data_IF_422360143555
#
_entry.id   IF_422360143555
#
_cell.length_a   1.000
_cell.length_b   1.000
_cell.length_c   1.000
_cell.angle_alpha   90.00
_cell.angle_beta   90.00
_cell.angle_gamma   90.00
#
_symmetry.space_group_name_H-M   'P 1'
#
loop_
_entity.id
_entity.type
_entity.pdbx_description
1 polymer ?
#
# COMPACT_ATOMS: atom_id res chain seq x y z
N UNK A 1 26.90 4.49 13.55
CA UNK A 1 25.51 4.17 12.31
C UNK A 1 24.14 5.24 12.54
N UNK A 2 24.07 5.78 11.79
CA UNK A 2 22.85 6.57 11.58
C UNK A 2 21.58 5.86 11.48
N UNK A 3 21.09 5.66 12.97
CA UNK A 3 19.82 5.07 12.34
C UNK A 3 18.67 5.62 11.70
N UNK A 4 18.62 5.92 10.57
CA UNK A 4 17.62 6.12 9.93
C UNK A 4 16.23 5.06 9.94
N UNK A 5 15.08 5.31 10.70
CA UNK A 5 14.24 4.84 11.25
C UNK A 5 13.69 5.74 10.30
N UNK A 6 13.26 6.19 9.35
CA UNK A 6 11.89 6.16 8.76
C UNK A 6 10.52 6.66 9.06
N UNK A 7 10.50 8.09 9.41
CA UNK A 7 9.30 8.43 10.23
C UNK A 7 7.88 7.36 9.46
N UNK A 8 6.96 7.34 10.24
CA UNK A 8 5.39 6.50 9.91
C UNK A 8 5.18 7.67 8.97
N UNK A 9 5.46 8.88 9.08
CA UNK A 9 4.78 9.58 7.37
C UNK A 9 5.50 9.18 6.14
N UNK A 10 7.13 9.09 6.53
CA UNK A 10 7.53 8.83 5.49
C UNK A 10 7.45 6.95 4.93
N UNK A 11 7.01 6.51 5.64
CA UNK A 11 6.97 5.50 5.42
C UNK A 11 5.43 4.99 4.67
N UNK A 12 4.58 5.78 5.11
CA UNK A 12 3.39 6.29 4.27
C UNK A 12 3.15 6.90 3.23
N UNK A 13 4.22 7.45 2.91
CA UNK A 13 4.43 8.36 1.58
C UNK A 13 5.52 7.29 0.93
N UNK A 14 5.99 6.57 1.11
CA UNK A 14 6.44 5.29 0.25
C UNK A 14 5.45 4.68 -0.05
N UNK A 15 4.48 3.92 0.87
CA UNK A 15 3.76 3.09 0.02
C UNK A 15 2.48 3.54 -0.38
N UNK A 16 2.18 4.80 -0.86
CA UNK A 16 1.52 5.58 -1.61
C UNK A 16 2.30 5.45 -2.87
N UNK A 17 3.52 5.97 -3.39
CA UNK A 17 4.30 6.13 -4.21
C UNK A 17 4.43 4.82 -4.77
N UNK A 18 4.83 3.54 -3.89
CA UNK A 18 4.81 2.06 -4.49
C UNK A 18 3.40 1.66 -4.80
N UNK A 19 2.04 1.83 -4.36
CA UNK A 19 0.59 1.80 -4.60
C UNK A 19 0.42 2.43 -6.28
N UNK A 20 0.45 3.42 -6.40
CA UNK A 20 0.57 4.29 -7.79
C UNK A 20 1.63 3.58 -8.44
N UNK A 21 2.78 3.45 -8.54
CA UNK A 21 3.33 2.38 -9.54
C UNK A 21 3.05 1.46 -9.79
N UNK A 22 2.56 0.32 -8.54
CA UNK A 22 2.08 -1.14 -9.25
C UNK A 22 0.44 -0.40 -9.77
N UNK A 23 -0.56 0.65 -9.53
CA UNK A 23 -1.24 0.78 -10.24
C UNK A 23 -1.11 1.01 -11.87
N UNK A 24 -0.38 1.73 -12.37
CA UNK A 24 0.33 2.21 -13.47
C UNK A 24 1.15 1.22 -14.08
N UNK A 25 1.35 0.17 -13.40
CA UNK A 25 2.69 -1.04 -14.23
C UNK A 25 1.72 -1.92 -15.40
N UNK A 26 2.50 -2.32 -16.26
CA UNK A 26 1.97 -2.84 -17.54
C UNK A 26 2.04 -4.18 -17.44
N UNK A 27 1.59 -4.89 -16.44
CA UNK A 27 1.41 -5.96 -16.58
C UNK A 27 1.03 -6.49 -14.54
N UNK A 28 0.71 -7.72 -14.19
CA UNK A 28 0.76 -7.64 -12.87
C UNK A 28 2.04 -8.48 -12.09
N UNK A 29 2.98 -9.47 -12.87
CA UNK A 29 3.90 -9.82 -12.79
C UNK A 29 4.71 -8.64 -12.36
N UNK A 30 4.99 -7.10 -12.97
CA UNK A 30 5.59 -5.67 -12.94
C UNK A 30 5.23 -5.51 -11.26
N UNK A 31 3.30 -5.11 -11.26
CA UNK A 31 2.90 -4.56 -10.06
C UNK A 31 3.36 -5.25 -8.78
N UNK A 32 3.77 -6.50 -9.06
CA UNK A 32 3.85 -7.34 -7.80
C UNK A 32 5.05 -7.36 -7.19
N UNK A 33 5.95 -6.78 -7.85
CA UNK A 33 7.13 -6.33 -7.31
C UNK A 33 7.09 -5.13 -6.31
N UNK A 34 6.25 -3.75 -6.86
CA UNK A 34 5.70 -3.45 -5.75
C UNK A 34 5.23 -3.40 -4.72
N UNK A 35 3.88 -4.25 -4.71
CA UNK A 35 2.87 -4.65 -3.96
C UNK A 35 3.92 -5.85 -2.68
N UNK A 36 5.16 -6.09 -3.57
CA UNK A 36 5.87 -6.88 -2.32
C UNK A 36 6.81 -5.99 -1.65
N UNK A 37 7.42 -4.65 -1.98
CA UNK A 37 7.78 -4.01 -1.33
C UNK A 37 6.94 -3.17 -0.26
N UNK A 38 5.65 -2.86 -0.28
CA UNK A 38 4.67 -2.64 0.31
C UNK A 38 4.28 -3.09 1.57
N UNK A 39 4.36 -4.84 1.46
CA UNK A 39 4.23 -5.85 1.76
C UNK A 39 5.80 -5.90 3.29
N UNK A 40 6.49 -5.23 2.51
CA UNK A 40 7.92 -5.26 3.41
C UNK A 40 8.22 -3.92 4.80
N UNK A 41 7.27 -2.90 3.91
CA UNK A 41 6.99 -1.67 4.93
C UNK A 41 6.37 -1.91 5.97
N UNK A 42 4.96 -3.27 6.08
CA UNK A 42 4.22 -3.10 7.51
C UNK A 42 4.68 -3.50 8.44
N UNK A 43 5.97 -3.98 9.11
CA UNK A 43 7.38 -4.26 9.96
C UNK A 43 7.33 -3.20 10.87
N UNK A 44 7.44 -1.98 9.80
CA UNK A 44 7.99 -0.67 10.26
C UNK A 44 6.94 0.21 10.91
N UNK A 45 5.34 -0.41 10.49
CA UNK A 45 4.61 1.01 10.60
C UNK A 45 3.89 0.37 12.24
N UNK A 46 4.58 -0.43 12.92
CA UNK A 46 4.28 -0.79 14.04
C UNK A 46 2.22 -0.63 14.61
N UNK A 47 1.75 -1.60 13.77
CA UNK A 47 0.00 -1.17 13.41
C UNK A 47 0.03 -2.26 14.82
N UNK A 48 -1.43 -1.74 15.16
CA UNK A 48 -2.33 -2.43 15.85
C UNK A 48 -3.17 -3.26 14.90
N UNK A 49 -3.63 -4.55 15.90
CA UNK A 49 -4.17 -5.38 15.09
C UNK A 49 -5.24 -5.07 13.95
N UNK A 50 -6.08 -3.60 14.50
CA UNK A 50 -7.04 -3.51 13.84
C UNK A 50 -6.48 -2.44 12.46
N UNK A 51 -5.39 -1.75 12.47
CA UNK A 51 -4.66 -1.19 11.34
C UNK A 51 -3.73 -2.49 10.49
N UNK A 52 -3.84 -3.16 11.51
CA UNK A 52 -3.11 -4.55 10.36
C UNK A 52 -4.05 -5.18 9.43
N UNK A 53 -5.69 -5.05 9.99
CA UNK A 53 -6.33 -5.58 9.04
C UNK A 53 -6.95 -4.41 8.13
N UNK A 54 -6.56 -3.15 8.35
CA UNK A 54 -6.98 -2.08 7.21
C UNK A 54 -5.60 -2.11 6.48
N UNK A 55 -4.50 -2.30 6.79
CA UNK A 55 -3.71 -2.96 5.73
C UNK A 55 -3.39 -4.02 4.91
N UNK A 56 -4.22 -4.98 4.79
CA UNK A 56 -4.42 -6.00 4.69
C UNK A 56 -5.35 -6.14 3.38
N UNK A 57 -6.66 -5.38 4.22
CA UNK A 57 -7.36 -4.91 2.69
C UNK A 57 -6.84 -3.86 1.94
N UNK A 58 -6.59 -3.19 2.10
CA UNK A 58 -5.76 -2.17 1.16
C UNK A 58 -4.61 -3.00 0.42
N UNK A 59 -4.18 -4.03 0.79
CA UNK A 59 -3.23 -4.77 0.21
C UNK A 59 -3.81 -5.71 -1.09
N UNK A 60 -5.12 -6.30 -0.37
CA UNK A 60 -5.83 -7.02 -1.43
C UNK A 60 -6.73 -6.36 -2.42
N UNK A 61 -7.13 -5.15 -2.20
CA UNK A 61 -7.65 -4.38 -3.43
C UNK A 61 -6.33 -3.66 -4.25
N UNK A 62 -5.32 -3.38 -3.95
CA UNK A 62 -4.18 -2.90 -4.98
C UNK A 62 -4.27 -4.33 -5.43
N UNK A 63 -3.46 -5.43 -5.43
CA UNK A 63 -3.70 -6.51 -5.72
C UNK A 63 -4.73 -6.65 -7.06
N UNK A 64 -6.42 -6.57 -6.63
CA UNK A 64 -6.68 -6.74 -7.67
C UNK A 64 -6.44 -5.11 -9.14
N UNK A 65 -6.40 -4.20 -8.52
CA UNK A 65 -6.68 -2.85 -9.22
C UNK A 65 -5.09 -2.95 -10.11
N UNK A 66 -4.23 -3.66 -9.52
CA UNK A 66 -2.84 -3.19 -10.13
C UNK A 66 -2.71 -4.06 -11.87
N UNK A 67 -1.48 -3.43 -12.18
CA UNK A 67 -1.51 -4.05 -13.62
C UNK A 67 -2.77 -2.86 -14.91
N UNK A 68 -2.46 -4.12 -15.89
CA UNK A 68 -3.78 -3.79 -17.00
C UNK A 68 -4.98 -4.53 -16.69
N UNK A 69 -5.97 -3.96 -16.06
CA UNK A 69 -6.96 -5.48 -15.65
C UNK A 69 -8.59 -4.25 -15.80
N UNK A 70 -9.43 -4.80 -16.51
CA UNK A 70 -10.79 -4.23 -16.93
C UNK A 70 -11.51 -3.82 -15.78
N UNK A 71 -11.49 -3.68 -14.54
CA UNK A 71 -12.13 -3.11 -12.68
C UNK A 71 -11.45 -2.24 -12.31
N UNK A 72 -10.30 -1.71 -13.17
CA UNK A 72 -9.20 -1.04 -12.03
C UNK A 72 -9.71 0.08 -11.30
N UNK A 73 -10.64 0.57 -11.48
CA UNK A 73 -11.06 2.06 -10.91
C UNK A 73 -12.10 1.76 -9.52
N UNK A 74 -12.54 0.34 -10.00
CA UNK A 74 -13.56 -0.06 -8.80
C UNK A 74 -12.54 -0.32 -7.40
N UNK A 75 -11.35 -1.42 -7.70
CA UNK A 75 -10.33 -1.57 -6.98
C UNK A 75 -9.47 -0.90 -6.65
N UNK A 76 -9.27 0.23 -7.32
CA UNK A 76 -8.40 1.25 -6.72
C UNK A 76 -9.30 2.23 -5.82
N UNK A 77 -10.02 2.56 -6.07
CA UNK A 77 -10.88 3.66 -5.21
C UNK A 77 -11.46 2.82 -3.47
N UNK A 78 -11.59 1.67 -3.27
CA UNK A 78 -11.40 0.32 -2.40
C UNK A 78 -10.02 0.70 -2.03
N UNK A 79 -8.88 0.88 -2.33
CA UNK A 79 -7.31 0.37 -1.96
C UNK A 79 -7.34 1.71 -1.04
N UNK A 80 -7.70 3.19 -2.08
CA UNK A 80 -7.67 4.57 -1.62
C UNK A 80 -8.13 4.74 -0.29
N UNK A 81 -9.30 4.29 -0.16
CA UNK A 81 -10.44 4.41 1.05
C UNK A 81 -9.59 3.93 2.56
N UNK A 82 -9.11 2.26 2.40
CA UNK A 82 -8.85 1.52 3.31
C UNK A 82 -6.83 2.61 3.66
N UNK A 83 -6.40 2.95 2.45
CA UNK A 83 -5.29 3.44 2.36
C UNK A 83 -5.48 4.69 3.46
N UNK A 84 -6.40 5.92 2.88
CA UNK A 84 -7.01 6.28 4.13
C UNK A 84 -7.15 6.22 5.11
N UNK A 85 -7.84 5.33 5.58
CA UNK A 85 -8.73 5.26 6.79
C UNK A 85 -7.26 4.54 8.09
N UNK A 86 -6.10 4.04 7.02
CA UNK A 86 -4.43 3.40 7.68
C UNK A 86 -3.94 4.63 7.70
N UNK A 87 -3.72 5.70 7.40
CA UNK A 87 -3.18 6.90 7.31
C UNK A 87 -3.95 7.62 8.33
N UNK A 88 -5.36 8.16 8.77
CA UNK A 88 -5.53 8.70 9.56
C UNK A 88 -5.85 7.78 10.78
N UNK A 89 -4.94 7.00 11.03
CA UNK A 89 -5.29 5.55 12.24
C UNK A 89 -4.05 6.27 12.85
N UNK A 90 -2.98 6.92 11.82
CA UNK A 90 -1.33 7.49 12.77
C UNK A 90 -1.41 9.05 13.14
N UNK A 91 -2.79 9.77 12.74
CA UNK A 91 -2.67 11.21 13.22
C UNK A 91 -3.22 11.35 14.53
#
# INVERSE_FOLDING_TARGET
>A
MKNHSDSIIEIITKIERLFEAAIIASNKATAKSFLRHIRSLEVSLNLTPYQRIVFNEFLAYAENASGQVKEKEHWKAAAEQSLYKLTSGFR
#
